data_IF_763832578298
#
_entry.id   IF_763832578298
#
_cell.length_a   1.000
_cell.length_b   1.000
_cell.length_c   1.000
_cell.angle_alpha   90.00
_cell.angle_beta   90.00
_cell.angle_gamma   90.00
#
_symmetry.space_group_name_H-M   'P 1'
#
loop_
_entity.id
_entity.type
_entity.pdbx_description
1 polymer ?
#
# COMPACT_ATOMS: atom_id res chain seq x y z
N UNK A 1 -16.23 32.48 -37.34
CA UNK A 1 -14.58 33.14 -36.81
C UNK A 1 -14.17 32.67 -35.29
N UNK A 2 -14.91 34.00 -34.24
CA UNK A 2 -14.57 33.93 -32.94
C UNK A 2 -14.78 32.53 -32.10
N UNK A 3 -16.37 31.79 -31.76
CA UNK A 3 -16.56 30.47 -31.89
C UNK A 3 -15.79 28.94 -32.37
N UNK A 4 -15.42 29.05 -33.62
CA UNK A 4 -14.62 28.12 -34.26
C UNK A 4 -13.08 28.45 -33.51
N UNK A 5 -12.56 29.60 -33.12
CA UNK A 5 -11.16 29.65 -32.40
C UNK A 5 -11.26 29.03 -31.07
N UNK A 6 -12.43 29.65 -30.47
CA UNK A 6 -12.77 28.96 -28.77
C UNK A 6 -12.85 27.44 -29.01
N UNK A 7 -13.36 26.71 -30.25
CA UNK A 7 -14.17 25.03 -29.95
C UNK A 7 -12.47 24.61 -30.26
N UNK A 8 -11.20 25.20 -30.86
CA UNK A 8 -10.16 24.98 -31.27
C UNK A 8 -9.19 25.04 -30.27
N UNK A 9 -9.14 25.60 -29.23
CA UNK A 9 -8.48 26.34 -28.26
C UNK A 9 -8.57 25.38 -26.99
N UNK A 10 -10.01 25.06 -26.93
CA UNK A 10 -10.92 24.04 -25.76
C UNK A 10 -10.13 22.72 -26.13
N UNK A 11 -10.31 22.21 -27.42
CA UNK A 11 -9.66 21.26 -27.82
C UNK A 11 -8.11 20.72 -27.72
N UNK A 12 -7.58 21.61 -28.27
CA UNK A 12 -5.58 21.84 -27.73
C UNK A 12 -5.44 22.07 -26.43
N UNK A 13 -5.89 22.72 -25.56
CA UNK A 13 -5.72 22.51 -24.12
C UNK A 13 -6.29 20.86 -23.78
N UNK A 14 -7.48 20.22 -23.79
CA UNK A 14 -7.57 18.96 -23.71
C UNK A 14 -6.75 18.09 -24.10
N UNK A 15 -6.24 18.22 -25.62
CA UNK A 15 -5.15 17.56 -25.89
C UNK A 15 -4.04 17.23 -25.00
N UNK A 16 -3.41 18.85 -24.75
CA UNK A 16 -2.27 19.23 -23.70
C UNK A 16 -2.32 18.34 -22.44
N UNK A 17 -3.64 18.40 -21.64
CA UNK A 17 -3.63 18.18 -20.59
C UNK A 17 -3.52 16.51 -20.37
N UNK A 18 -4.22 15.76 -21.10
CA UNK A 18 -4.46 14.82 -21.48
C UNK A 18 -3.13 13.51 -22.12
N UNK A 19 -1.67 14.83 -22.73
CA UNK A 19 -0.75 14.29 -22.98
C UNK A 19 0.40 14.35 -21.71
N UNK A 20 -0.24 15.38 -21.22
CA UNK A 20 0.58 15.51 -19.73
C UNK A 20 0.36 14.77 -18.25
N UNK A 21 -0.66 14.57 -18.24
CA UNK A 21 -1.13 13.54 -17.76
C UNK A 21 -0.99 12.04 -17.55
N UNK A 22 -0.65 11.47 -19.09
CA UNK A 22 -0.19 10.03 -19.45
C UNK A 22 0.85 10.17 -19.81
N UNK A 23 2.01 11.36 -19.75
CA UNK A 23 3.15 11.63 -19.74
C UNK A 23 3.87 11.42 -18.03
N UNK A 24 2.63 12.08 -17.09
CA UNK A 24 3.03 11.98 -15.58
C UNK A 24 3.02 10.48 -14.89
N UNK A 25 1.85 9.60 -15.91
CA UNK A 25 1.61 8.39 -15.31
C UNK A 25 3.00 7.58 -15.58
N UNK A 26 3.29 7.87 -16.89
CA UNK A 26 4.32 6.67 -17.59
C UNK A 26 5.37 7.33 -17.17
N UNK A 27 6.01 8.67 -16.65
CA UNK A 27 6.83 8.73 -15.43
C UNK A 27 6.87 8.02 -14.25
N UNK A 28 5.94 8.28 -13.83
CA UNK A 28 5.38 7.66 -12.22
C UNK A 28 5.95 5.85 -12.24
N UNK A 29 5.27 5.48 -13.50
CA UNK A 29 5.19 3.83 -13.93
C UNK A 29 6.72 3.69 -14.77
N UNK A 30 7.11 4.11 -14.65
CA UNK A 30 8.81 3.93 -15.30
C UNK A 30 9.22 3.92 -13.88
N UNK A 31 9.62 4.95 -13.13
CA UNK A 31 10.04 5.45 -11.96
C UNK A 31 10.03 3.79 -11.32
N UNK A 32 8.57 3.57 -10.84
CA UNK A 32 8.23 2.28 -10.18
C UNK A 32 8.75 0.89 -10.86
N UNK A 33 8.86 0.92 -12.47
CA UNK A 33 9.55 -0.22 -12.89
C UNK A 33 11.14 -0.08 -12.63
N UNK A 34 11.69 0.93 -12.80
CA UNK A 34 13.01 0.79 -12.81
C UNK A 34 13.28 0.44 -11.14
N UNK A 35 12.85 0.99 -10.24
CA UNK A 35 12.63 0.25 -8.33
C UNK A 35 12.29 -1.03 -8.72
N UNK A 36 11.38 -1.60 -9.50
CA UNK A 36 11.07 -3.11 -9.46
C UNK A 36 12.28 -3.92 -9.79
N UNK A 37 12.38 -3.86 -11.02
CA UNK A 37 13.81 -4.40 -12.30
C UNK A 37 15.21 -3.95 -11.41
N UNK A 38 15.22 -2.72 -10.71
CA UNK A 38 16.46 -2.99 -9.82
C UNK A 38 16.36 -3.87 -8.46
N UNK A 39 15.02 -3.86 -7.92
CA UNK A 39 14.96 -4.89 -6.98
C UNK A 39 15.33 -6.88 -7.43
N UNK A 40 14.66 -6.66 -8.55
CA UNK A 40 14.25 -8.09 -9.37
C UNK A 40 15.83 -8.41 -9.48
N UNK A 41 16.46 -7.69 -9.81
CA UNK A 41 17.89 -7.64 -10.09
C UNK A 41 18.50 -7.75 -9.08
N UNK A 42 18.61 -7.18 -8.13
CA UNK A 42 19.17 -7.26 -6.90
C UNK A 42 18.91 -8.91 -6.00
N UNK A 43 17.36 -9.17 -5.78
CA UNK A 43 17.10 -10.48 -5.49
C UNK A 43 17.57 -11.36 -6.41
N UNK A 44 17.88 -11.34 -7.95
CA UNK A 44 18.32 -11.98 -8.79
C UNK A 44 19.85 -12.46 -8.94
N UNK A 45 20.43 -11.55 -8.71
CA UNK A 45 22.02 -11.66 -8.60
C UNK A 45 22.58 -12.20 -7.42
N UNK A 46 21.43 -11.56 -5.68
CA UNK A 46 21.61 -12.51 -4.87
C UNK A 46 21.30 -13.96 -4.87
N UNK A 47 20.52 -14.20 -5.53
CA UNK A 47 19.76 -15.67 -5.54
C UNK A 47 21.01 -16.50 -7.26
N UNK A 48 21.35 -16.05 -8.10
CA UNK A 48 22.62 -16.08 -8.31
C UNK A 48 23.98 -16.14 -7.69
N UNK A 49 23.84 -15.40 -6.82
CA UNK A 49 24.99 -15.41 -5.73
C UNK A 49 24.90 -16.67 -4.71
N UNK A 50 23.46 -16.97 -3.84
CA UNK A 50 23.46 -18.24 -3.09
C UNK A 50 23.21 -19.27 -4.59
N UNK A 51 22.71 -19.37 -5.04
CA UNK A 51 23.03 -21.02 -6.24
C UNK A 51 24.77 -20.87 -6.02
N UNK A 52 25.16 -19.91 -6.35
CA UNK A 52 27.11 -20.35 -6.86
C UNK A 52 27.97 -20.62 -5.99
N UNK A 53 27.09 -20.23 -4.52
CA UNK A 53 27.46 -20.56 -3.44
C UNK A 53 26.95 -21.94 -2.56
N UNK A 54 25.31 -22.05 -2.84
CA UNK A 54 25.12 -23.61 -2.88
C UNK A 54 25.60 -24.63 -3.95
N UNK A 55 26.09 -24.42 -4.95
CA UNK A 55 26.37 -25.03 -6.08
C UNK A 55 28.15 -25.09 -5.25
N UNK A 56 28.58 -24.40 -4.74
CA UNK A 56 30.17 -24.36 -4.39
C UNK A 56 30.11 -25.60 -2.92
N UNK A 57 29.01 -25.56 -2.15
CA UNK A 57 28.63 -26.11 -0.74
C UNK A 57 28.21 -27.75 -1.33
N UNK A 58 27.67 -27.54 -2.76
CA UNK A 58 26.78 -29.14 -3.21
C UNK A 58 27.88 -29.45 -4.01
N UNK A 59 29.10 -28.80 -4.62
CA UNK A 59 30.23 -29.54 -5.16
C UNK A 59 31.13 -29.92 -3.79
N UNK A 60 31.29 -29.56 -2.92
CA UNK A 60 31.72 -29.91 -1.56
C UNK A 60 30.83 -31.05 -0.45
N UNK A 61 29.86 -30.91 -0.88
CA UNK A 61 28.59 -32.01 -0.33
C UNK A 61 29.33 -33.08 -1.13
N UNK A 62 29.96 -32.89 -2.50
CA UNK A 62 29.50 -34.23 -3.32
C UNK A 62 31.17 -34.90 -3.17
N UNK A 63 31.95 -34.39 -1.96
CA UNK A 63 33.09 -34.56 -1.89
C UNK A 63 32.88 -34.55 -0.28
N UNK A 64 32.43 -35.02 0.48
CA UNK A 64 32.02 -35.35 2.31
C UNK A 64 30.99 -36.49 1.72
N UNK A 65 31.88 -37.92 1.75
CA UNK A 65 30.78 -38.82 1.88
C UNK A 65 30.11 -38.67 3.28
N UNK A 66 29.05 -39.63 3.16
CA UNK A 66 28.06 -39.65 4.13
C UNK A 66 29.33 -40.45 5.14
N UNK A 67 30.15 -39.63 6.06
CA UNK A 67 30.70 -39.69 6.95
C UNK A 67 29.55 -39.87 8.35
N UNK A 68 29.39 -41.08 8.72
CA UNK A 68 29.00 -41.40 10.07
C UNK A 68 29.05 -40.56 11.33
N UNK A 69 28.80 -40.14 12.03
CA UNK A 69 28.99 -38.97 13.20
C UNK A 69 30.04 -40.37 13.86
N UNK A 70 31.36 -39.79 14.61
CA UNK A 70 32.11 -40.75 15.35
C UNK A 70 31.46 -41.10 16.25
N UNK A 71 32.58 -42.55 16.49
CA UNK A 71 31.77 -43.51 17.24
C UNK A 71 32.17 -42.73 19.09
N UNK A 72 31.32 -42.82 19.55
CA UNK A 72 31.23 -41.96 21.04
C UNK A 72 31.77 -42.58 21.87
N UNK A 73 33.30 -42.37 21.86
CA UNK A 73 34.40 -42.84 22.85
C UNK A 73 34.60 -42.58 24.21
N UNK A 74 33.97 -41.25 23.93
CA UNK A 74 34.54 -40.32 25.76
C UNK A 74 33.01 -39.17 25.86
N UNK A 75 32.78 -38.76 26.49
CA UNK A 75 31.90 -37.58 27.02
C UNK A 75 31.67 -36.70 26.40
N UNK A 76 32.71 -36.10 25.62
CA UNK A 76 32.25 -35.01 24.88
C UNK A 76 31.88 -35.32 23.37
N UNK A 77 32.11 -36.41 22.65
CA UNK A 77 31.61 -37.14 21.71
C UNK A 77 29.89 -37.44 21.44
N UNK A 78 29.82 -38.33 23.04
CA UNK A 78 28.55 -38.72 23.32
C UNK A 78 27.24 -36.98 23.13
N UNK A 79 27.87 -35.92 23.71
CA UNK A 79 27.41 -34.59 23.89
C UNK A 79 27.31 -33.98 22.60
N UNK A 80 28.03 -34.15 21.87
CA UNK A 80 28.20 -33.26 20.52
C UNK A 80 27.19 -34.28 19.70
N UNK A 81 27.37 -35.71 19.62
CA UNK A 81 26.68 -36.36 18.62
C UNK A 81 24.87 -36.26 18.70
N UNK A 82 24.64 -35.95 20.12
CA UNK A 82 23.56 -35.80 20.76
C UNK A 82 23.13 -34.27 20.28
N UNK A 83 23.89 -33.37 20.36
CA UNK A 83 23.87 -32.17 19.69
C UNK A 83 23.41 -31.80 18.07
N UNK A 84 24.08 -32.49 17.26
CA UNK A 84 24.14 -32.72 15.87
C UNK A 84 22.91 -33.43 15.50
N UNK A 85 22.42 -34.63 15.88
CA UNK A 85 21.30 -35.49 16.09
C UNK A 85 20.01 -34.26 16.22
N UNK A 86 19.82 -33.76 17.07
CA UNK A 86 19.13 -32.37 17.28
C UNK A 86 19.05 -30.99 16.27
N UNK A 87 20.03 -30.66 15.94
CA UNK A 87 20.14 -29.61 14.88
C UNK A 87 19.43 -30.26 13.26
N UNK A 88 19.90 -31.25 13.54
CA UNK A 88 19.25 -32.34 11.92
C UNK A 88 17.81 -32.47 12.04
N UNK A 89 17.46 -32.76 13.35
CA UNK A 89 15.70 -32.70 13.79
C UNK A 89 15.18 -31.33 13.40
N UNK A 90 15.52 -30.72 13.85
CA UNK A 90 15.84 -29.08 13.56
C UNK A 90 15.70 -28.36 12.72
N UNK A 91 16.92 -28.58 12.21
CA UNK A 91 16.75 -28.34 10.16
C UNK A 91 15.50 -29.29 9.09
N UNK A 92 15.08 -30.14 9.51
CA UNK A 92 14.07 -30.86 9.21
C UNK A 92 12.45 -30.29 8.92
N UNK A 93 12.32 -29.67 10.11
CA UNK A 93 11.21 -28.94 10.82
C UNK A 93 11.57 -27.34 9.69
N UNK A 94 12.40 -27.26 10.14
CA UNK A 94 13.17 -25.86 9.63
C UNK A 94 13.06 -25.60 7.85
N UNK A 95 13.37 -26.65 6.90
CA UNK A 95 12.82 -26.83 5.89
C UNK A 95 11.32 -27.02 5.31
N UNK A 96 10.60 -27.53 6.31
CA UNK A 96 9.34 -27.58 6.01
C UNK A 96 8.54 -26.01 6.32
N UNK A 97 9.00 -25.61 7.48
CA UNK A 97 8.31 -24.11 7.47
C UNK A 97 9.04 -23.30 6.65
N UNK A 98 10.08 -23.00 5.58
CA UNK A 98 10.50 -22.34 4.56
C UNK A 98 9.42 -23.03 3.41
N UNK A 99 9.50 -24.26 2.97
CA UNK A 99 8.14 -24.74 2.29
C UNK A 99 7.02 -24.08 2.26
N UNK A 100 6.68 -23.83 3.52
CA UNK A 100 4.93 -23.53 3.50
C UNK A 100 5.34 -22.12 3.87
N UNK A 101 6.48 -21.40 3.75
CA UNK A 101 6.00 -20.01 3.76
C UNK A 101 6.12 -19.51 2.00
N UNK A 102 7.05 -20.68 1.40
CA UNK A 102 7.13 -20.49 -0.25
C UNK A 102 6.07 -20.92 -0.53
N UNK A 103 5.18 -21.32 -0.62
CA UNK A 103 3.62 -21.50 -0.85
C UNK A 103 2.96 -20.79 -0.64
N UNK A 104 3.16 -20.07 0.75
CA UNK A 104 2.42 -18.77 0.74
C UNK A 104 2.08 -17.46 0.04
N UNK A 105 3.95 -17.10 -0.19
CA UNK A 105 4.43 -16.15 -0.82
C UNK A 105 3.86 -16.38 -2.57
N UNK A 106 4.07 -17.93 -3.04
CA UNK A 106 3.45 -17.85 -4.40
C UNK A 106 2.29 -17.75 -4.66
N UNK A 107 1.14 -18.09 -3.38
CA UNK A 107 -0.27 -17.49 -3.23
C UNK A 107 -0.39 -16.06 -3.06
N UNK A 108 -0.14 -15.29 -2.90
CA UNK A 108 0.38 -14.26 -2.38
C UNK A 108 0.64 -13.27 -3.87
N UNK A 109 1.59 -13.89 -4.73
CA UNK A 109 1.62 -13.18 -5.67
C UNK A 109 0.74 -13.74 -6.83
N UNK A 110 -0.06 -14.81 -6.81
CA UNK A 110 -0.57 -15.44 -7.74
C UNK A 110 -2.29 -14.17 -7.71
N UNK A 111 -2.49 -14.05 -6.46
CA UNK A 111 -3.68 -12.76 -6.01
C UNK A 111 -3.36 -11.91 -6.62
N UNK A 112 -2.19 -10.95 -6.63
CA UNK A 112 -2.09 -10.11 -7.13
C UNK A 112 -1.78 -10.09 -8.69
N UNK A 113 -1.06 -10.93 -9.34
CA UNK A 113 -1.17 -10.85 -10.73
C UNK A 113 -2.97 -11.18 -10.88
N UNK A 114 -3.59 -11.67 -10.23
CA UNK A 114 -5.11 -11.98 -11.02
C UNK A 114 -5.51 -10.30 -10.66
N UNK A 115 -5.49 -9.71 -9.29
CA UNK A 115 -6.27 -8.50 -9.62
C UNK A 115 -5.98 -7.57 -10.39
N UNK A 116 -4.32 -7.54 -10.66
CA UNK A 116 -3.76 -6.77 -11.81
C UNK A 116 -4.61 -6.85 -13.19
N UNK A 117 -4.42 -8.02 -13.75
CA UNK A 117 -5.16 -9.09 -14.86
C UNK A 117 -6.88 -8.21 -14.79
N UNK A 118 -7.59 -8.57 -13.77
CA UNK A 118 -9.14 -7.77 -13.07
C UNK A 118 -8.87 -6.34 -13.28
N UNK A 119 -7.78 -5.52 -13.08
CA UNK A 119 -7.82 -4.00 -13.02
C UNK A 119 -7.87 -3.95 -14.65
N UNK A 120 -6.50 -4.40 -15.44
CA UNK A 120 -6.30 -4.06 -16.87
C UNK A 120 -7.34 -4.08 -17.65
N UNK A 121 -8.02 -5.65 -17.63
CA UNK A 121 -9.71 -6.08 -18.68
C UNK A 121 -10.59 -4.82 -18.24
N UNK A 122 -10.63 -4.78 -17.06
CA UNK A 122 -11.58 -3.95 -16.85
C UNK A 122 -11.55 -2.53 -17.06
N UNK A 123 -10.21 -1.99 -17.38
CA UNK A 123 -10.15 -0.46 -17.95
C UNK A 123 -10.64 -0.79 -19.38
N UNK A 124 -10.20 -1.91 -19.93
CA UNK A 124 -10.54 -1.96 -21.41
C UNK A 124 -12.26 -2.24 -21.42
N UNK A 125 -12.87 -2.29 -20.27
CA UNK A 125 -14.00 -2.17 -20.34
C UNK A 125 -14.65 -3.74 -20.54
N UNK A 126 -13.83 -4.73 -20.26
CA UNK A 126 -14.40 -5.67 -20.22
C UNK A 126 -14.48 -6.34 -19.05
N UNK A 127 -15.33 -6.73 -18.82
CA UNK A 127 -16.04 -7.24 -17.27
C UNK A 127 -15.65 -8.82 -17.16
N UNK A 128 -14.71 -9.37 -16.01
CA UNK A 128 -14.90 -10.31 -15.28
C UNK A 128 -15.37 -10.92 -13.73
N UNK A 129 -15.96 -11.46 -14.31
CA UNK A 129 -16.34 -12.31 -12.82
C UNK A 129 -15.80 -12.41 -11.41
N UNK A 130 -16.28 -11.59 -10.31
CA UNK A 130 -15.08 -11.52 -9.22
C UNK A 130 -14.82 -13.05 -9.05
N UNK A 131 -13.65 -13.45 -8.81
CA UNK A 131 -13.66 -14.25 -7.48
C UNK A 131 -13.46 -14.68 -6.05
N UNK A 132 -14.29 -15.90 -5.82
CA UNK A 132 -14.44 -15.73 -4.65
C UNK A 132 -13.80 -15.30 -3.36
N UNK A 133 -14.16 -14.55 -2.77
CA UNK A 133 -13.29 -13.79 -1.47
C UNK A 133 -13.14 -14.88 -0.36
N UNK A 134 -11.15 -14.91 -0.66
CA UNK A 134 -10.52 -15.53 0.39
C UNK A 134 -9.82 -14.48 1.64
N UNK A 135 -10.39 -14.98 2.51
CA UNK A 135 -9.91 -14.03 4.20
C UNK A 135 -8.58 -13.37 4.27
N UNK A 136 -8.21 -12.34 3.77
CA UNK A 136 -6.93 -11.81 3.55
C UNK A 136 -6.58 -11.46 4.86
N UNK A 137 -7.47 -11.92 6.10
CA UNK A 137 -6.86 -11.60 7.35
C UNK A 137 -6.42 -13.11 8.25
N UNK A 138 -7.27 -13.81 7.62
CA UNK A 138 -6.68 -15.72 8.25
C UNK A 138 -5.60 -15.93 7.48
N UNK A 139 -5.25 -15.62 6.05
CA UNK A 139 -3.91 -16.25 5.38
C UNK A 139 -2.81 -15.40 6.03
N UNK A 140 -2.73 -13.69 6.29
CA UNK A 140 -1.33 -13.04 6.82
C UNK A 140 -1.51 -13.59 8.09
N UNK A 141 -2.50 -13.65 9.62
CA UNK A 141 -2.15 -14.54 10.44
C UNK A 141 -1.22 -15.57 10.37
N UNK A 142 -2.38 -16.70 9.11
CA UNK A 142 -0.91 -17.90 8.73
C UNK A 142 1.00 -17.07 8.55
N UNK A 143 0.77 -16.85 7.91
CA UNK A 143 2.03 -16.22 7.14
C UNK A 143 2.92 -15.44 8.22
N UNK A 144 1.95 -14.84 9.03
CA UNK A 144 2.94 -14.25 10.65
C UNK A 144 3.34 -15.55 11.90
N UNK A 145 2.49 -16.18 11.57
CA UNK A 145 2.46 -17.42 12.88
C UNK A 145 3.78 -18.41 12.25
N UNK A 146 3.57 -18.76 10.73
CA UNK A 146 4.83 -19.28 9.99
C UNK A 146 6.31 -18.38 10.11
N UNK A 147 5.75 -17.70 10.11
CA UNK A 147 7.53 -16.35 10.45
C UNK A 147 8.13 -16.48 11.86
N UNK A 148 6.65 -16.46 12.55
CA UNK A 148 7.48 -16.92 14.09
C UNK A 148 8.03 -17.81 14.39
N UNK A 149 7.67 -19.06 14.15
CA UNK A 149 7.83 -20.43 14.05
C UNK A 149 9.31 -20.33 13.37
N UNK A 150 9.46 -19.88 12.24
CA UNK A 150 10.84 -19.82 11.95
C UNK A 150 11.42 -19.13 12.35
N UNK A 151 11.36 -17.91 13.50
CA UNK A 151 12.22 -17.33 14.20
C UNK A 151 13.13 -18.05 15.29
N UNK A 152 11.81 -18.38 15.82
CA UNK A 152 12.04 -19.81 17.19
C UNK A 152 13.05 -20.47 16.59
N UNK A 153 12.76 -21.56 15.69
CA UNK A 153 13.35 -22.62 15.36
C UNK A 153 15.14 -22.08 14.63
N UNK A 154 14.92 -20.91 14.15
CA UNK A 154 16.22 -20.31 13.65
C UNK A 154 17.18 -20.23 15.07
N UNK A 155 16.58 -19.52 15.67
CA UNK A 155 16.96 -18.97 17.02
C UNK A 155 17.57 -20.16 18.29
N UNK A 156 16.84 -21.21 17.91
CA UNK A 156 16.95 -22.72 19.14
C UNK A 156 18.17 -23.65 17.90
N UNK A 157 18.21 -23.49 16.58
CA UNK A 157 18.99 -23.92 16.06
C UNK A 157 20.69 -23.47 16.52
N UNK A 158 20.20 -22.37 16.37
CA UNK A 158 21.43 -21.21 16.59
C UNK A 158 22.38 -21.59 17.79
N UNK A 159 21.33 -21.56 18.95
CA UNK A 159 21.66 -21.69 20.23
C UNK A 159 22.98 -23.31 20.14
N UNK A 160 22.13 -24.39 19.38
CA UNK A 160 22.51 -25.49 19.50
C UNK A 160 24.19 -25.29 18.84
N UNK A 161 24.07 -25.22 17.87
CA UNK A 161 25.38 -24.95 17.75
C UNK A 161 26.39 -24.16 17.63
N UNK A 162 26.14 -22.97 18.51
CA UNK A 162 26.71 -22.68 19.26
C UNK A 162 27.37 -23.59 20.81
N UNK A 163 26.37 -24.09 20.86
CA UNK A 163 26.76 -25.38 22.19
C UNK A 163 27.97 -25.99 21.54
N UNK A 164 27.80 -26.83 20.54
CA UNK A 164 28.45 -27.61 19.81
C UNK A 164 29.60 -27.03 19.63
N UNK A 165 29.61 -25.78 18.91
CA UNK A 165 30.95 -24.51 19.29
C UNK A 165 31.59 -25.34 20.42
N UNK A 166 31.56 -24.55 21.33
CA UNK A 166 32.16 -24.24 22.35
C UNK A 166 32.37 -26.06 23.13
N UNK A 167 31.79 -26.55 23.25
CA UNK A 167 32.14 -28.40 23.22
C UNK A 167 33.40 -28.54 22.57
N UNK A 168 33.33 -28.06 21.09
CA UNK A 168 34.30 -28.27 20.41
C UNK A 168 35.70 -27.62 20.48
N UNK A 169 35.83 -26.48 20.77
CA UNK A 169 36.52 -25.63 21.47
C UNK A 169 37.36 -26.64 22.79
N UNK A 170 36.47 -26.84 24.08
CA UNK A 170 36.72 -27.59 25.10
C UNK A 170 37.83 -28.60 24.54
N UNK A 171 37.18 -29.47 23.98
CA UNK A 171 37.92 -30.81 23.44
C UNK A 171 39.08 -30.04 22.96
N UNK A 172 39.56 -29.29 22.19
CA UNK A 172 40.18 -29.18 21.18
C UNK A 172 41.67 -28.56 22.43
N UNK A 173 41.29 -27.97 23.49
CA UNK A 173 42.20 -27.18 24.84
C UNK A 173 42.61 -28.60 25.57
N UNK A 174 41.19 -29.79 25.92
CA UNK A 174 41.84 -30.68 26.25
C UNK A 174 42.48 -31.57 25.98
N UNK A 175 42.46 -31.87 24.47
CA UNK A 175 42.87 -32.78 23.59
C UNK A 175 44.69 -32.49 23.74
N UNK A 176 45.96 -33.20 23.82
CA UNK A 176 47.11 -32.88 23.89
C UNK A 176 47.54 -32.60 22.36
N UNK A 177 48.48 -31.40 22.13
CA UNK A 177 48.23 -30.53 20.59
C UNK A 177 49.34 -31.05 19.69
N UNK A 178 49.72 -32.44 19.96
CA UNK A 178 50.61 -33.56 19.19
C UNK A 178 50.05 -34.70 18.51
N UNK A 179 48.86 -34.81 18.94
CA UNK A 179 47.62 -35.43 18.17
C UNK A 179 46.04 -34.88 17.40
N UNK A 180 45.97 -34.57 16.53
CA UNK A 180 44.83 -34.55 16.36
C UNK A 180 44.26 -35.44 15.76
N UNK A 181 43.04 -35.57 16.48
CA UNK A 181 42.71 -36.81 16.49
C UNK A 181 41.14 -36.30 15.48
N UNK A 182 41.01 -37.69 14.75
CA UNK A 182 40.56 -37.62 13.20
C UNK A 182 39.01 -37.31 14.06
N UNK A 183 39.00 -37.99 15.20
CA UNK A 183 37.26 -37.33 15.79
C UNK A 183 37.45 -35.68 15.85
N UNK A 184 38.20 -35.15 15.92
CA UNK A 184 38.56 -33.29 16.40
C UNK A 184 38.07 -33.03 14.65
N UNK A 185 38.64 -33.61 13.50
CA UNK A 185 38.47 -33.10 12.15
C UNK A 185 37.13 -33.48 11.64
N UNK A 186 36.58 -34.31 12.00
CA UNK A 186 35.08 -34.44 12.05
C UNK A 186 34.21 -33.77 12.03
N UNK A 187 34.00 -33.40 13.29
CA UNK A 187 33.32 -32.43 13.93
C UNK A 187 33.58 -30.66 13.71
N UNK A 188 34.79 -30.55 13.11
CA UNK A 188 34.82 -29.29 12.73
C UNK A 188 34.39 -29.20 11.19
N UNK A 189 34.29 -30.33 10.89
CA UNK A 189 33.24 -30.18 9.53
C UNK A 189 31.73 -30.12 8.93
N UNK A 190 31.71 -31.09 10.34
CA UNK A 190 29.90 -30.56 10.97
C UNK A 190 29.71 -29.42 11.11
N UNK A 191 30.65 -28.52 11.80
CA UNK A 191 30.45 -27.66 12.50
C UNK A 191 30.00 -26.52 11.22
N UNK A 192 30.86 -26.61 10.31
CA UNK A 192 31.06 -25.87 8.86
C UNK A 192 29.85 -26.02 8.23
N UNK A 193 29.47 -27.27 8.26
CA UNK A 193 28.40 -27.46 7.07
C UNK A 193 26.67 -27.36 7.89
N UNK A 194 27.18 -27.51 9.39
CA UNK A 194 26.06 -26.67 10.02
C UNK A 194 25.76 -25.02 10.15
N UNK A 195 26.60 -24.37 10.11
CA UNK A 195 26.60 -22.71 10.03
C UNK A 195 26.45 -22.47 8.73
N UNK A 196 26.86 -23.17 7.58
CA UNK A 196 26.40 -23.12 6.37
C UNK A 196 24.66 -23.40 5.59
N UNK A 197 24.66 -24.31 6.53
CA UNK A 197 22.90 -24.61 6.35
C UNK A 197 22.20 -23.60 6.86
N UNK A 198 22.39 -23.09 8.13
CA UNK A 198 21.82 -22.41 8.45
C UNK A 198 22.04 -21.27 8.17
N UNK A 199 23.03 -20.42 7.68
CA UNK A 199 22.96 -19.02 7.14
C UNK A 199 21.75 -19.14 5.40
N UNK A 200 22.36 -20.30 4.98
CA UNK A 200 21.27 -20.78 3.52
C UNK A 200 19.63 -20.40 4.27
N UNK A 201 19.14 -20.67 5.63
CA UNK A 201 17.92 -20.58 5.88
C UNK A 201 17.37 -19.50 6.25
N UNK A 202 18.48 -18.77 6.90
CA UNK A 202 18.43 -16.87 7.46
C UNK A 202 17.91 -16.72 6.27
N UNK A 203 19.05 -16.72 4.80
CA UNK A 203 18.08 -15.58 3.69
C UNK A 203 17.53 -16.48 3.04
N UNK A 204 17.07 -17.54 2.94
CA UNK A 204 15.82 -17.64 2.67
C UNK A 204 14.39 -17.20 2.86
N UNK A 205 14.60 -17.20 4.45
CA UNK A 205 13.14 -16.49 5.31
C UNK A 205 13.13 -15.42 5.14
N UNK A 206 14.69 -14.49 5.00
CA UNK A 206 14.78 -12.88 4.37
C UNK A 206 14.20 -12.47 3.04
N UNK A 207 14.76 -12.93 1.88
CA UNK A 207 14.20 -13.09 0.73
C UNK A 207 12.98 -13.49 0.74
N UNK A 208 12.31 -13.99 1.33
CA UNK A 208 11.05 -14.56 1.40
C UNK A 208 10.00 -13.52 1.87
N UNK A 209 10.13 -12.71 2.75
CA UNK A 209 9.86 -11.56 3.67
C UNK A 209 9.82 -10.52 2.88
N UNK A 210 11.09 -9.97 2.04
CA UNK A 210 10.83 -9.03 0.89
C UNK A 210 10.51 -9.31 0.13
N UNK A 211 10.20 -10.68 -0.76
CA UNK A 211 9.29 -10.76 -1.52
C UNK A 211 7.50 -10.40 -1.33
N UNK A 212 7.29 -11.13 0.27
CA UNK A 212 6.12 -10.49 0.49
C UNK A 212 5.63 -9.36 0.70
N UNK A 213 6.64 -7.93 1.19
CA UNK A 213 6.83 -6.65 1.22
C UNK A 213 6.41 -6.45 0.50
N UNK A 214 6.82 -6.75 -1.16
CA UNK A 214 7.00 -6.13 -2.29
C UNK A 214 5.36 -6.60 -2.97
N UNK A 215 4.71 -7.62 -2.94
CA UNK A 215 4.05 -8.10 -3.45
C UNK A 215 2.66 -7.30 -2.38
N UNK A 216 3.25 -6.76 -1.30
CA UNK A 216 1.82 -6.20 -0.35
C UNK A 216 1.60 -4.35 -0.53
N UNK A 217 3.10 -3.89 -1.17
CA UNK A 217 3.03 -2.99 -1.78
C UNK A 217 2.15 -2.50 -3.16
N UNK A 218 2.40 -3.57 -4.39
CA UNK A 218 2.56 -4.18 -4.76
C UNK A 218 0.44 -4.29 -5.30
N UNK A 219 0.18 -4.45 -3.95
CA UNK A 219 -1.35 -5.15 -3.84
C UNK A 219 -1.98 -3.98 -3.83
N UNK A 220 -2.01 -3.36 -2.20
CA UNK A 220 -2.07 -1.56 -2.12
C UNK A 220 -2.22 -0.92 -3.15
N UNK A 221 -1.17 -0.88 -4.10
CA UNK A 221 -1.58 0.04 -4.82
C UNK A 221 -2.46 -0.26 -6.13
N UNK A 222 -2.64 -1.70 -6.59
CA UNK A 222 -4.13 -2.49 -7.31
C UNK A 222 -4.99 -1.95 -6.60
N UNK A 223 -5.15 -2.11 -5.51
CA UNK A 223 -6.56 -1.65 -4.93
C UNK A 223 -6.51 -0.19 -4.86
N UNK A 224 -6.09 0.89 -4.66
CA UNK A 224 -5.90 2.61 -4.62
C UNK A 224 -6.36 2.42 -6.01
N UNK A 225 -5.73 1.78 -7.01
CA UNK A 225 -6.49 2.06 -8.83
C UNK A 225 -7.45 1.84 -8.58
N UNK A 226 -8.34 0.42 -8.40
CA UNK A 226 -9.46 -0.01 -8.33
C UNK A 226 -10.69 0.96 -7.34
N UNK A 227 -10.08 1.32 -6.27
CA UNK A 227 -11.04 2.28 -5.33
C UNK A 227 -11.13 3.82 -6.68
N UNK A 228 -9.68 4.41 -6.82
CA UNK A 228 -10.27 5.62 -7.50
C UNK A 228 -11.36 5.34 -9.22
N UNK A 229 -10.96 4.28 -10.08
CA UNK A 229 -11.71 4.06 -10.93
C UNK A 229 -12.93 4.10 -10.23
N UNK A 230 -13.41 2.88 -9.24
CA UNK A 230 -15.01 3.26 -9.11
C UNK A 230 -15.23 4.51 -8.64
N UNK A 231 -14.44 5.47 -7.91
CA UNK A 231 -15.12 6.98 -7.49
C UNK A 231 -15.16 7.97 -8.95
N UNK A 232 -14.61 7.67 -10.40
CA UNK A 232 -14.84 8.22 -11.27
C UNK A 232 -15.45 7.79 -11.85
N UNK A 233 -15.60 6.37 -11.91
CA UNK A 233 -16.89 5.84 -13.00
C UNK A 233 -18.42 6.03 -12.75
N UNK A 234 -18.05 6.47 -11.36
CA UNK A 234 -19.44 6.49 -10.49
C UNK A 234 -19.67 7.99 -10.45
N UNK A 235 -18.98 9.31 -11.11
CA UNK A 235 -19.05 10.45 -10.58
C UNK A 235 -19.82 10.75 -11.77
N UNK A 236 -20.50 10.28 -13.28
CA UNK A 236 -21.85 10.25 -13.43
C UNK A 236 -22.99 10.12 -13.21
N UNK A 237 -23.23 9.26 -12.57
CA UNK A 237 -24.49 8.86 -11.75
C UNK A 237 -24.36 9.89 -10.54
N UNK A 238 -23.49 10.20 -9.95
CA UNK A 238 -23.30 10.45 -8.25
C UNK A 238 -23.77 12.14 -8.48
N UNK A 239 -23.41 13.05 -9.81
CA UNK A 239 -23.37 14.33 -10.57
C UNK A 239 -24.84 14.38 -11.05
N UNK A 240 -25.73 13.44 -11.42
CA UNK A 240 -26.28 12.91 -12.06
C UNK A 240 -27.69 13.12 -10.43
N UNK A 241 -27.24 12.62 -9.69
CA UNK A 241 -28.15 12.06 -8.74
C UNK A 241 -28.17 13.50 -7.25
N UNK A 242 -26.67 13.87 -7.04
CA UNK A 242 -26.62 15.36 -6.68
C UNK A 242 -27.05 16.55 -7.96
N UNK A 243 -27.32 16.79 -8.71
CA UNK A 243 -28.15 17.99 -8.97
C UNK A 243 -29.97 17.64 -8.60
N UNK A 244 -29.98 16.58 -9.02
CA UNK A 244 -31.57 16.20 -8.82
C UNK A 244 -31.99 16.45 -7.38
N UNK A 245 -31.16 16.24 -6.59
CA UNK A 245 -31.24 16.34 -4.57
C UNK A 245 -31.38 17.84 -4.73
N UNK A 246 -30.22 18.86 -5.36
CA UNK A 246 -30.25 19.74 -5.07
C UNK A 246 -31.34 20.59 -6.13
N UNK A 247 -32.44 20.15 -7.26
CA UNK A 247 -32.83 21.03 -7.52
C UNK A 247 -34.38 20.52 -6.83
N UNK A 248 -34.29 19.13 -6.50
CA UNK A 248 -35.60 18.63 -4.84
C UNK A 248 -35.87 19.89 -4.31
N UNK A 249 -34.64 19.84 -3.43
CA UNK A 249 -34.36 20.98 -2.34
C UNK A 249 -34.80 22.08 -2.75
N UNK A 250 -34.37 22.66 -3.72
CA UNK A 250 -34.72 24.02 -4.01
C UNK A 250 -36.24 24.09 -4.51
N UNK A 251 -36.63 22.94 -4.97
CA UNK A 251 -38.45 23.13 -5.22
C UNK A 251 -39.44 22.61 -3.92
N UNK A 252 -38.81 22.20 -2.70
CA UNK A 252 -39.49 21.29 -2.22
C UNK A 252 -39.46 22.77 -0.83
N UNK A 253 -38.24 23.08 -0.59
CA UNK A 253 -38.15 23.94 0.67
C UNK A 253 -38.74 24.92 1.01
N UNK A 254 -39.64 24.85 2.01
CA UNK A 254 -40.47 26.46 2.08
C UNK A 254 -40.02 26.89 2.54
N UNK A 255 -39.99 28.29 2.98
CA UNK A 255 -39.24 29.49 3.74
C UNK A 255 -39.66 29.35 4.88
N UNK A 256 -38.56 29.56 6.17
CA UNK A 256 -39.16 29.26 7.37
C UNK A 256 -39.70 30.27 7.96
N UNK A 257 -40.51 30.56 8.56
CA UNK A 257 -41.18 31.13 9.81
C UNK A 257 -40.50 31.88 10.59
N UNK A 258 -39.67 30.81 11.50
CA UNK A 258 -38.89 31.24 12.40
C UNK A 258 -37.21 31.46 11.75
N UNK A 259 -36.57 32.72 12.02
CA UNK A 259 -35.44 33.09 11.88
C UNK A 259 -34.14 32.26 12.60
N UNK A 260 -33.77 31.77 11.34
CA UNK A 260 -32.61 30.54 11.60
C UNK A 260 -31.19 31.58 12.29
N UNK A 261 -30.65 30.91 13.03
CA UNK A 261 -29.00 31.08 13.79
C UNK A 261 -27.86 30.53 13.31
N UNK A 262 -26.76 31.45 13.46
CA UNK A 262 -25.39 30.39 12.93
C UNK A 262 -25.29 29.15 13.62
N UNK A 263 -25.82 28.59 14.72
CA UNK A 263 -25.93 27.10 15.79
C UNK A 263 -26.68 26.20 15.02
N UNK A 264 -27.65 26.71 13.58
CA UNK A 264 -28.17 26.10 13.39
C UNK A 264 -28.38 25.25 12.39
N UNK A 265 -26.53 26.22 11.83
CA UNK A 265 -25.90 25.57 10.43
C UNK A 265 -24.71 24.77 10.90
N UNK A 266 -24.69 23.60 10.30
CA UNK A 266 -23.30 22.70 10.37
C UNK A 266 -22.43 23.09 8.88
N UNK A 267 -21.47 24.14 9.71
CA UNK A 267 -20.51 24.38 8.06
C UNK A 267 -19.60 23.45 7.83
N UNK A 268 -19.46 22.34 8.36
CA UNK A 268 -18.79 21.44 8.38
C UNK A 268 -17.32 21.62 8.18
N UNK A 269 -15.90 21.32 7.40
CA UNK A 269 -14.66 21.52 7.82
C UNK A 269 -14.24 23.24 8.08
N UNK A 270 -13.63 23.15 9.04
CA UNK A 270 -13.31 24.92 9.64
C UNK A 270 -12.15 25.18 8.41
N UNK A 271 -12.30 26.75 7.51
CA UNK A 271 -11.66 26.63 7.11
C UNK A 271 -10.47 27.99 7.48
N UNK A 272 -9.29 28.52 7.03
CA UNK A 272 -8.71 28.90 7.19
C UNK A 272 -8.60 30.51 6.81
N UNK A 273 -8.12 31.23 6.93
CA UNK A 273 -8.59 32.71 6.15
C UNK A 273 -7.99 32.71 4.75
N UNK A 274 -6.88 32.11 4.46
CA UNK A 274 -6.45 32.13 3.23
C UNK A 274 -7.28 31.07 2.21
N UNK A 275 -7.09 31.76 1.15
CA UNK A 275 -7.62 31.53 -0.11
C UNK A 275 -6.95 29.81 -0.35
N UNK A 276 -8.18 29.13 -0.60
CA UNK A 276 -7.74 27.45 -1.16
C UNK A 276 -7.60 27.49 -2.95
N UNK A 277 -6.60 26.43 -2.52
CA UNK A 277 -6.61 26.28 -4.32
C UNK A 277 -6.73 24.87 -4.26
N UNK A 278 -7.89 24.59 -5.13
CA UNK A 278 -8.58 23.20 -5.93
C UNK A 278 -7.81 23.14 -6.99
N UNK A 279 -7.15 22.11 -7.56
CA UNK A 279 -7.16 21.10 -8.94
C UNK A 279 -7.48 20.84 -9.67
N UNK A 280 -8.08 21.11 -10.28
CA UNK A 280 -8.68 19.35 -11.58
C UNK A 280 -10.06 19.04 -10.64
N UNK A 281 -10.59 20.08 -10.62
CA UNK A 281 -12.18 20.11 -10.20
C UNK A 281 -13.00 19.57 -11.27
N UNK A 282 -13.53 18.80 -11.35
CA UNK A 282 -14.15 17.80 -12.24
C UNK A 282 -15.75 18.53 -12.03
N UNK A 283 -16.34 19.21 -13.87
CA UNK A 283 -17.19 19.80 -13.45
C UNK A 283 -17.51 20.61 -12.65
N UNK A 284 -16.51 21.67 -12.19
CA UNK A 284 -16.25 23.20 -12.11
C UNK A 284 -15.57 23.93 -12.77
N UNK A 285 -15.84 25.30 -13.44
CA UNK A 285 -15.17 25.98 -13.72
C UNK A 285 -13.63 26.97 -13.22
N UNK A 286 -13.34 27.24 -13.84
CA UNK A 286 -11.99 27.95 -13.24
C UNK A 286 -12.68 29.26 -12.91
N UNK A 287 -11.95 30.00 -11.43
CA UNK A 287 -12.31 31.18 -10.79
C UNK A 287 -12.56 30.99 -9.24
N UNK A 288 -12.81 31.99 -8.54
CA UNK A 288 -13.37 32.36 -6.97
C UNK A 288 -14.51 31.61 -6.60
N UNK A 289 -14.64 30.72 -5.90
CA UNK A 289 -16.14 30.66 -5.54
C UNK A 289 -15.75 31.07 -3.77
N UNK A 290 -17.23 31.94 -3.44
CA UNK A 290 -18.02 31.83 -2.17
C UNK A 290 -18.60 30.73 -1.45
N UNK A 291 -17.87 30.21 -0.89
CA UNK A 291 -18.24 28.84 -0.26
C UNK A 291 -18.67 29.14 1.19
N UNK A 292 -19.73 28.80 1.05
CA UNK A 292 -20.75 28.55 2.74
C UNK A 292 -20.18 27.65 3.54
N UNK A 293 -19.92 26.13 3.06
CA UNK A 293 -20.14 25.11 4.00
C UNK A 293 -19.22 23.95 3.25
N UNK A 294 -18.46 23.19 3.64
CA UNK A 294 -17.61 22.21 2.95
C UNK A 294 -18.01 20.67 3.75
N UNK A 295 -18.67 19.79 2.77
CA UNK A 295 -18.71 18.39 3.96
C UNK A 295 -18.79 17.24 2.87
N UNK A 296 -18.07 16.33 3.40
CA UNK A 296 -17.85 14.74 3.37
C UNK A 296 -19.16 13.70 3.21
N UNK A 297 -20.27 14.32 3.92
CA UNK A 297 -21.16 13.76 3.70
C UNK A 297 -22.86 14.17 3.20
N UNK A 298 -23.35 13.78 2.45
CA UNK A 298 -24.51 13.97 1.59
C UNK A 298 -25.77 14.07 2.64
N UNK A 299 -25.99 13.45 3.39
CA UNK A 299 -26.95 13.96 4.32
C UNK A 299 -26.76 15.81 4.91
N UNK A 300 -25.34 15.59 5.51
CA UNK A 300 -25.17 17.02 5.97
C UNK A 300 -24.72 18.15 4.90
N UNK A 301 -24.41 17.79 4.13
CA UNK A 301 -24.84 18.70 2.81
C UNK A 301 -26.11 19.35 2.32
N UNK A 302 -27.13 18.60 2.32
CA UNK A 302 -28.44 18.28 2.00
C UNK A 302 -29.08 19.10 3.41
N UNK A 303 -28.82 18.69 4.42
CA UNK A 303 -29.35 19.46 5.15
C UNK A 303 -29.11 20.79 5.31
N UNK A 304 -27.79 21.05 4.99
CA UNK A 304 -27.22 22.21 5.12
C UNK A 304 -27.92 23.43 3.95
N UNK A 305 -28.19 22.68 2.90
CA UNK A 305 -28.90 23.56 1.52
C UNK A 305 -30.20 23.86 1.67
N UNK A 306 -30.96 22.67 2.31
CA UNK A 306 -32.07 23.12 2.86
C UNK A 306 -32.69 24.30 4.16
N UNK A 307 -31.54 24.48 4.52
CA UNK A 307 -31.59 25.96 5.77
C UNK A 307 -31.14 27.35 4.89
N UNK A 308 -30.07 26.45 4.14
CA UNK A 308 -30.01 27.80 3.11
C UNK A 308 -31.36 28.31 2.37
N UNK A 309 -31.89 27.34 2.05
CA UNK A 309 -33.23 27.83 0.80
C UNK A 309 -34.00 28.18 1.90
N UNK A 310 -34.41 27.47 3.32
CA UNK A 310 -35.43 27.90 3.72
C UNK A 310 -35.39 29.53 3.68
N UNK A 311 -33.77 30.23 4.35
CA UNK A 311 -33.72 31.47 4.75
C UNK A 311 -33.83 32.41 3.48
N UNK A 312 -34.13 32.27 2.62
CA UNK A 312 -34.77 32.61 1.35
C UNK A 312 -33.18 32.93 0.42
N UNK A 313 -32.25 31.67 0.26
CA UNK A 313 -31.09 31.82 -0.57
C UNK A 313 -31.54 30.56 -1.64
N UNK A 314 -31.80 30.95 -2.80
CA UNK A 314 -31.98 30.08 -3.98
C UNK A 314 -30.95 29.80 -5.33
N UNK A 315 -30.21 30.84 -5.00
CA UNK A 315 -28.32 30.94 -5.56
C UNK A 315 -27.46 29.87 -5.36
N UNK A 316 -27.87 29.32 -4.09
CA UNK A 316 -26.76 28.23 -3.58
C UNK A 316 -26.56 27.04 -4.73
N UNK A 317 -25.14 26.98 -4.90
CA UNK A 317 -25.05 25.51 -5.38
C UNK A 317 -23.69 24.87 -4.55
N UNK A 318 -23.13 23.57 -5.28
CA UNK A 318 -22.20 22.78 -4.63
C UNK A 318 -21.52 22.26 -6.23
N UNK A 319 -19.99 22.01 -5.76
CA UNK A 319 -19.40 20.85 -6.56
C UNK A 319 -19.10 20.04 -5.65
N UNK A 320 -18.55 19.09 -6.05
CA UNK A 320 -17.74 17.46 -5.04
C UNK A 320 -16.27 17.61 -5.93
N UNK A 321 -15.53 17.76 -5.19
CA UNK A 321 -13.95 17.71 -5.25
C UNK A 321 -13.62 16.00 -5.45
N UNK A 322 -13.07 15.41 -6.49
CA UNK A 322 -12.82 13.97 -6.45
C UNK A 322 -11.42 13.71 -5.53
N UNK A 323 -10.93 14.07 -5.65
CA UNK A 323 -9.38 14.52 -4.53
C UNK A 323 -9.73 14.73 -3.45
N UNK A 324 -10.36 15.28 -2.51
CA UNK A 324 -10.78 15.26 -1.72
C UNK A 324 -11.98 14.60 -1.19
N UNK A 325 -12.99 14.30 -1.77
CA UNK A 325 -14.20 13.57 -1.22
C UNK A 325 -14.72 14.52 -0.87
N UNK A 326 -14.87 16.08 -1.14
CA UNK A 326 -15.69 17.12 -0.19
C UNK A 326 -16.87 17.50 -1.20
N UNK A 327 -17.85 17.72 -0.93
CA UNK A 327 -18.66 18.82 -1.26
C UNK A 327 -18.50 20.52 -1.27
N UNK A 328 -18.16 21.14 -1.65
CA UNK A 328 -18.20 22.31 -1.56
C UNK A 328 -19.01 23.48 -1.69
N UNK A 329 -19.95 23.92 -1.01
CA UNK A 329 -21.59 24.45 -1.51
C UNK A 329 -21.17 25.87 -1.31
N UNK A 330 -21.31 26.44 -2.27
CA UNK A 330 -21.22 27.62 -2.97
C UNK A 330 -22.23 28.78 -3.46
N UNK A 331 -22.28 30.10 -3.06
CA UNK A 331 -23.50 30.93 -3.74
C UNK A 331 -23.07 32.08 -4.91
N UNK A 332 -21.72 31.76 -4.79
CA UNK A 332 -21.39 32.95 -6.42
C UNK A 332 -20.07 32.32 -6.45
N UNK A 333 -19.67 32.62 -7.86
CA UNK A 333 -18.60 32.51 -8.73
C UNK A 333 -18.13 33.68 -9.02
N UNK A 334 -16.73 34.03 -9.15
CA UNK A 334 -16.00 35.24 -9.91
C UNK A 334 -14.51 35.13 -10.95
N UNK A 335 -14.41 35.31 -11.64
CA UNK A 335 -13.32 35.30 -13.19
C UNK A 335 -12.05 35.91 -11.78
N UNK A 336 -12.19 36.65 -11.32
CA UNK A 336 -11.15 37.50 -10.23
C UNK A 336 -11.21 37.80 -9.16
N UNK A 337 -9.82 37.73 -8.45
CA UNK A 337 -10.17 37.77 -7.04
C UNK A 337 -10.18 39.07 -6.26
N UNK A 338 -10.25 40.31 -7.15
CA UNK A 338 -10.69 41.46 -6.67
C UNK A 338 -12.56 41.73 -6.61
N UNK A 339 -13.10 41.31 -7.32
CA UNK A 339 -14.87 40.76 -7.19
C UNK A 339 -15.37 39.94 -6.04
N UNK A 340 -14.13 39.15 -5.94
CA UNK A 340 -14.54 37.93 -4.99
C UNK A 340 -14.56 38.51 -3.60
N UNK A 341 -13.54 39.50 -3.35
CA UNK A 341 -13.05 40.05 -2.22
C UNK A 341 -14.53 40.90 -1.96
N UNK A 342 -14.35 41.84 -2.74
CA UNK A 342 -15.60 43.14 -2.90
C UNK A 342 -16.83 42.20 -2.66
N UNK A 343 -16.98 40.94 -3.26
CA UNK A 343 -18.84 40.04 -2.76
C UNK A 343 -18.89 39.95 -0.72
N UNK A 344 -17.36 39.49 -1.23
CA UNK A 344 -17.16 39.14 0.55
C UNK A 344 -17.04 40.13 2.05
N UNK A 345 -16.85 41.46 1.44
CA UNK A 345 -16.89 42.51 2.02
C UNK A 345 -18.52 42.85 1.95
N UNK A 346 -19.25 42.61 1.38
CA UNK A 346 -20.80 42.75 1.21
C UNK A 346 -21.64 41.79 1.55
N UNK A 347 -21.06 40.82 1.72
CA UNK A 347 -21.78 39.23 2.54
C UNK A 347 -23.23 39.38 3.09
N UNK A 348 -23.59 40.61 3.98
CA UNK A 348 -24.54 40.89 5.08
C UNK A 348 -24.35 39.77 5.97
N UNK A 349 -25.27 39.84 6.63
CA UNK A 349 -25.47 39.77 8.16
C UNK A 349 -26.01 37.82 8.31
N UNK A 350 -26.52 37.11 7.37
CA UNK A 350 -27.62 36.05 6.92
C UNK A 350 -26.56 35.13 7.62
N UNK A 351 -27.30 34.18 8.59
CA UNK A 351 -26.30 33.27 9.42
C UNK A 351 -25.55 32.58 8.23
N UNK A 352 -26.02 32.33 7.59
CA UNK A 352 -25.37 30.93 6.86
C UNK A 352 -24.04 31.45 6.05
N UNK A 353 -23.70 32.71 6.27
CA UNK A 353 -22.88 33.73 5.84
C UNK A 353 -21.83 33.57 6.73
N UNK A 354 -21.51 33.24 7.83
CA UNK A 354 -20.97 33.09 9.15
C UNK A 354 -19.58 32.75 9.06
N UNK A 355 -19.36 32.17 8.25
CA UNK A 355 -17.83 30.88 7.84
C UNK A 355 -17.91 31.50 6.58
N UNK A 356 -18.38 31.84 5.94
CA UNK A 356 -18.20 32.15 4.10
C UNK A 356 -16.43 32.61 4.12
N UNK A 357 -15.57 31.46 3.19
CA UNK A 357 -14.35 31.77 2.31
C UNK A 357 -14.57 32.14 1.03
N UNK A 358 -13.21 32.37 0.44
CA UNK A 358 -13.36 31.65 -1.26
C UNK A 358 -12.14 30.82 -1.31
N UNK A 359 -12.68 29.71 -2.23
CA UNK A 359 -11.58 29.00 -3.30
C UNK A 359 -11.44 29.10 -4.33
N UNK A 360 -10.39 29.33 -4.71
CA UNK A 360 -9.71 29.23 -6.27
C UNK A 360 -9.79 27.67 -6.63
N UNK A 361 -10.28 27.90 -7.90
CA UNK A 361 -10.64 26.51 -9.07
C UNK A 361 -9.63 26.70 -9.90
N UNK A 362 -8.39 26.35 -10.32
CA UNK A 362 -7.67 25.24 -11.50
C UNK A 362 -7.53 24.42 -12.03
N UNK A 363 -8.11 24.40 -13.43
CA UNK A 363 -8.66 23.34 -14.22
C UNK A 363 -7.75 22.62 -15.28
#
# INVERSE_FOLDING_TARGET
MAAEEKARIEAEEKARLATEEKARIEAEEQARLAAEEKARIEVEEQARLAAEEQAKIDAEKQTVDEESLPEATDAFSSEMNEIVEATDDSKKAQEELLSRLTEAVAVKDQDLKDLKRENDLSEQGIYLEPKPFKSSTEENAAIEAIKSDLDNIIASRNAEITRLERLYEQRQEETDTIYMDEVLLSYKKTLTKLKSEQLAAIKAKADLEAQLETINVATEYEKKRRIKRAVYNNDDDRYAQDRAALESIKQNSSLSNEPLSESDFDFGEERSNNIQILKNVTRAEEGYYLILAVHDDVIKRDDFLKKVVASGQENVDFFFDVNTSKYYIFVDKFDNIQAANAAMETKGSNPYNAKMSIVKIEN
#
